data_IF_023528844887
#
_entry.id   IF_023528844887
#
_cell.length_a   1.000
_cell.length_b   1.000
_cell.length_c   1.000
_cell.angle_alpha   90.00
_cell.angle_beta   90.00
_cell.angle_gamma   90.00
#
_symmetry.space_group_name_H-M   'P 1'
#
loop_
_entity.id
_entity.type
_entity.pdbx_description
1 polymer ?
#
# COMPACT_ATOMS: atom_id res chain seq x y z
N UNK A 1 -2.65 46.84 -48.65
CA UNK A 1 -1.37 46.09 -48.09
C UNK A 1 -1.97 44.58 -47.44
N UNK A 2 -1.86 43.54 -47.44
CA UNK A 2 -1.83 42.50 -46.83
C UNK A 2 -1.40 42.28 -45.37
N UNK A 3 -2.28 42.17 -44.59
CA UNK A 3 -1.18 41.82 -42.84
C UNK A 3 -1.84 40.51 -43.01
N UNK A 4 -1.09 39.61 -43.26
CA UNK A 4 -0.64 38.31 -42.29
C UNK A 4 -0.63 38.31 -41.05
N UNK A 5 -0.68 37.91 -40.15
CA UNK A 5 0.24 36.74 -39.39
C UNK A 5 -0.73 36.38 -38.28
N UNK A 6 -1.32 35.02 -38.47
CA UNK A 6 -0.96 33.62 -36.92
C UNK A 6 -1.34 34.23 -35.95
N UNK A 7 -1.97 33.29 -35.50
CA UNK A 7 -2.51 32.12 -34.05
C UNK A 7 -1.25 32.17 -32.86
N UNK A 8 -1.71 32.45 -31.85
CA UNK A 8 -1.27 31.87 -30.66
C UNK A 8 -2.47 31.53 -29.91
N UNK A 9 -2.95 30.63 -30.14
CA UNK A 9 -4.21 30.15 -29.16
C UNK A 9 -3.27 29.01 -28.15
N UNK A 10 -3.39 29.42 -26.82
CA UNK A 10 -3.27 28.94 -25.73
C UNK A 10 -3.48 27.47 -25.67
N UNK A 11 -3.00 26.71 -25.62
CA UNK A 11 -3.08 25.18 -25.97
C UNK A 11 -3.02 25.28 -24.12
N UNK A 12 -3.54 24.94 -23.00
CA UNK A 12 -3.89 24.29 -22.12
C UNK A 12 -3.44 22.82 -21.97
N UNK A 13 -2.24 22.68 -21.90
CA UNK A 13 -1.83 21.22 -21.47
C UNK A 13 -2.81 21.34 -20.15
N UNK A 14 -3.81 20.28 -20.47
CA UNK A 14 -3.78 19.69 -19.27
C UNK A 14 -2.75 18.69 -18.95
N UNK A 15 -2.62 19.10 -17.92
CA UNK A 15 -1.01 18.46 -17.04
C UNK A 15 -2.07 17.60 -16.61
N UNK A 16 -2.34 16.08 -17.02
CA UNK A 16 -2.97 14.81 -16.94
C UNK A 16 -1.79 14.25 -15.45
N UNK A 17 -1.80 15.31 -14.31
CA UNK A 17 -1.19 14.76 -13.14
C UNK A 17 -1.49 13.29 -13.09
N UNK A 18 -0.83 12.26 -13.51
CA UNK A 18 -0.69 10.87 -12.66
C UNK A 18 -0.67 11.16 -11.74
N UNK A 19 -1.71 10.47 -11.07
CA UNK A 19 -1.27 10.19 -9.16
C UNK A 19 -0.40 8.98 -9.41
N UNK A 20 1.01 9.85 -9.77
CA UNK A 20 2.30 9.37 -9.00
C UNK A 20 2.14 9.44 -6.94
N UNK A 21 1.20 7.77 -6.59
CA UNK A 21 1.66 7.91 -5.13
C UNK A 21 3.19 8.44 -5.14
N UNK A 22 3.02 9.10 -3.85
CA UNK A 22 4.47 9.42 -3.30
C UNK A 22 5.24 8.50 -2.95
N UNK A 23 4.16 7.35 -2.54
CA UNK A 23 4.79 5.87 -2.26
C UNK A 23 5.42 5.08 -3.24
N UNK A 24 6.71 3.78 -2.82
CA UNK A 24 6.84 2.73 -3.47
C UNK A 24 5.84 2.59 -4.15
N UNK A 25 6.16 2.14 -5.58
CA UNK A 25 5.25 1.23 -6.77
C UNK A 25 4.96 -0.06 -6.28
N UNK A 26 6.62 -0.54 -5.61
CA UNK A 26 6.23 -1.64 -5.72
C UNK A 26 6.52 -1.97 -4.18
N UNK A 27 6.55 -3.16 -3.25
CA UNK A 27 7.33 -3.20 -1.78
C UNK A 27 7.17 -5.20 -2.07
N UNK A 28 8.35 -5.21 -0.64
CA UNK A 28 7.96 -6.71 -0.16
C UNK A 28 7.42 -6.54 1.06
N UNK A 29 6.71 -7.27 1.55
CA UNK A 29 6.67 -7.76 2.84
C UNK A 29 7.04 -8.70 2.85
N UNK A 30 7.99 -8.51 3.77
CA UNK A 30 9.05 -10.10 4.51
C UNK A 30 9.44 -9.96 6.01
N UNK A 31 9.24 -11.57 6.48
CA UNK A 31 9.49 -11.26 7.93
C UNK A 31 10.90 -12.35 7.92
N UNK A 32 11.85 -12.29 9.16
CA UNK A 32 12.61 -13.49 9.90
C UNK A 32 12.15 -14.06 11.04
N UNK A 33 10.86 -13.57 11.78
CA UNK A 33 10.55 -14.03 13.14
C UNK A 33 9.07 -14.81 12.56
N UNK A 34 8.61 -14.82 13.32
CA UNK A 34 7.71 -16.05 13.78
C UNK A 34 6.57 -15.95 12.64
N UNK A 35 6.13 -14.69 12.22
CA UNK A 35 4.92 -14.47 11.02
C UNK A 35 5.39 -15.60 9.87
N UNK A 36 6.76 -15.59 9.07
CA UNK A 36 7.62 -16.23 8.61
C UNK A 36 7.02 -17.90 8.39
N UNK A 37 6.91 -18.33 9.70
CA UNK A 37 6.41 -19.59 9.74
C UNK A 37 4.95 -19.99 10.51
N UNK A 38 4.29 -18.55 10.12
CA UNK A 38 2.98 -19.16 11.02
C UNK A 38 1.93 -19.57 10.05
N UNK A 39 0.49 -19.12 10.38
CA UNK A 39 -0.16 -19.90 8.82
C UNK A 39 -0.75 -18.73 8.54
N UNK A 40 0.17 -17.97 9.11
CA UNK A 40 0.04 -16.09 8.06
C UNK A 40 1.30 -16.18 7.07
N UNK A 41 1.81 -16.43 7.26
CA UNK A 41 2.80 -17.16 6.49
C UNK A 41 2.44 -16.63 4.56
N UNK A 42 2.02 -17.01 4.44
CA UNK A 42 0.83 -16.89 3.04
C UNK A 42 0.85 -15.65 2.33
N UNK A 43 1.14 -14.29 3.39
CA UNK A 43 0.76 -13.16 3.14
C UNK A 43 2.29 -12.88 2.48
N UNK A 44 3.16 -13.36 3.26
CA UNK A 44 4.73 -12.78 3.13
C UNK A 44 4.77 -12.69 1.07
N UNK A 45 5.57 -11.84 0.34
CA UNK A 45 6.05 -11.56 -0.56
C UNK A 45 5.82 -10.44 -1.53
N UNK A 46 6.05 -10.25 -2.64
CA UNK A 46 5.62 -8.79 -3.57
C UNK A 46 4.89 -8.42 -3.67
N UNK A 47 4.56 -7.06 -3.21
CA UNK A 47 3.17 -6.36 -3.89
C UNK A 47 3.13 -5.43 -4.34
N UNK A 48 2.28 -4.85 -5.34
CA UNK A 48 2.66 -3.92 -6.50
C UNK A 48 1.13 -2.95 -6.27
N UNK A 49 1.26 -1.62 -6.22
CA UNK A 49 0.21 -0.30 -6.24
C UNK A 49 -0.83 -0.37 -7.16
N UNK A 50 -1.98 -1.11 -6.87
CA UNK A 50 -3.37 -1.00 -7.99
C UNK A 50 -3.83 0.66 -7.46
N UNK A 51 -4.19 0.79 -6.68
CA UNK A 51 -5.17 2.18 -6.19
C UNK A 51 -4.86 3.00 -5.27
N UNK A 52 -5.31 3.95 -5.26
CA UNK A 52 -4.91 4.72 -3.70
C UNK A 52 -7.00 4.44 -3.28
N UNK A 53 -6.34 4.91 -1.99
CA UNK A 53 -8.07 5.06 -1.34
C UNK A 53 -8.69 6.71 -1.21
N UNK A 54 -9.55 6.49 -0.91
CA UNK A 54 -10.22 7.98 -0.83
C UNK A 54 -9.40 9.14 -0.43
N UNK A 55 -8.75 8.77 0.34
CA UNK A 55 -8.16 9.64 1.29
C UNK A 55 -6.84 10.18 0.89
N UNK A 56 -6.09 9.22 -0.77
CA UNK A 56 -5.02 9.33 -1.22
C UNK A 56 -3.70 8.30 -0.62
N UNK A 57 -4.35 7.52 0.14
CA UNK A 57 -3.09 6.70 0.41
C UNK A 57 -3.17 5.24 -0.32
N UNK A 58 -2.11 4.70 -0.30
CA UNK A 58 -1.62 3.44 -1.28
C UNK A 58 -2.20 2.35 -1.10
N UNK A 59 -3.26 1.58 -1.85
CA UNK A 59 -3.85 0.55 -1.76
C UNK A 59 -2.67 -0.85 -2.82
N UNK A 60 -2.15 -1.86 -2.34
CA UNK A 60 -1.13 -3.04 -2.86
C UNK A 60 -1.84 -3.89 -3.15
N UNK A 61 -1.66 -4.66 -3.73
CA UNK A 61 -1.86 -5.66 -4.15
C UNK A 61 -0.65 -6.71 -4.21
N UNK A 62 -0.75 -8.22 -3.05
CA UNK A 62 -0.27 -9.14 -3.40
C UNK A 62 0.40 -9.75 -4.72
N UNK A 63 1.86 -9.88 -5.49
CA UNK A 63 1.28 -10.21 -6.50
C UNK A 63 1.50 -12.04 -6.99
N UNK A 64 0.01 -12.40 -6.85
CA UNK A 64 0.00 -13.95 -6.93
C UNK A 64 -1.67 -14.08 -7.64
N UNK A 65 -2.46 -14.91 -7.70
CA UNK A 65 -3.79 -15.17 -7.67
C UNK A 65 -4.96 -15.07 -6.99
N UNK A 66 -3.98 -14.80 -5.93
CA UNK A 66 -4.68 -14.72 -4.41
C UNK A 66 -4.97 -13.12 -4.41
N UNK A 67 -6.26 -12.45 -4.37
CA UNK A 67 -6.57 -10.70 -3.74
C UNK A 67 -5.91 -10.15 -2.38
N UNK A 68 -4.82 -10.37 -2.31
CA UNK A 68 -4.84 -10.02 -1.09
C UNK A 68 -4.11 -8.56 -1.21
N UNK A 69 -4.52 -7.87 -0.35
CA UNK A 69 -4.18 -6.30 -0.04
C UNK A 69 -3.55 -5.94 1.09
N UNK A 70 -2.52 -4.96 1.25
CA UNK A 70 -1.36 -4.01 2.07
C UNK A 70 -3.18 -2.16 2.14
N UNK A 71 -3.14 -1.96 3.05
CA UNK A 71 -4.52 -0.76 2.93
C UNK A 71 -4.36 -0.45 4.25
N UNK A 72 -4.62 0.95 3.93
CA UNK A 72 -4.65 1.54 5.42
C UNK A 72 -6.44 2.16 6.32
N UNK A 73 -6.15 1.76 7.36
CA UNK A 73 -7.69 1.98 8.14
C UNK A 73 -7.44 2.93 8.63
N UNK A 74 -7.99 4.38 8.24
CA UNK A 74 -7.89 5.18 8.98
C UNK A 74 -8.84 5.73 10.25
N UNK A 75 -10.07 4.86 10.62
CA UNK A 75 -10.64 5.12 11.70
C UNK A 75 -10.33 4.01 12.81
N UNK A 76 -9.04 3.38 12.58
CA UNK A 76 -8.45 2.36 13.85
C UNK A 76 -7.04 2.42 13.65
N UNK A 77 -6.35 3.92 12.75
CA UNK A 77 -4.89 4.15 12.18
C UNK A 77 -4.00 3.09 12.39
N UNK A 78 -4.64 2.19 11.93
CA UNK A 78 -3.06 0.85 11.40
C UNK A 78 -3.51 0.44 9.65
N UNK A 79 -2.36 0.29 9.10
CA UNK A 79 -2.18 -1.05 8.02
C UNK A 79 -2.76 -1.85 8.28
N UNK A 80 -3.19 -2.60 7.28
CA UNK A 80 -4.08 -4.23 7.25
C UNK A 80 -3.21 -5.35 6.14
N UNK A 81 -3.40 -5.91 6.29
CA UNK A 81 -3.32 -6.95 5.62
C UNK A 81 -4.43 -7.96 4.97
N UNK A 82 -5.19 -7.87 4.13
CA UNK A 82 -6.28 -8.96 3.79
C UNK A 82 -6.91 -9.44 2.30
N UNK A 83 -7.59 -10.12 2.48
CA UNK A 83 -8.40 -10.63 1.41
C UNK A 83 -9.33 -9.52 0.40
N UNK A 84 -9.38 -8.41 1.42
CA UNK A 84 -10.30 -7.45 0.91
C UNK A 84 -10.17 -5.92 1.66
N UNK A 85 -10.05 -4.55 0.93
CA UNK A 85 -9.69 -3.60 1.50
C UNK A 85 -11.42 -2.73 2.35
N UNK A 86 -10.83 -2.28 3.08
CA UNK A 86 -12.09 -1.59 3.78
C UNK A 86 -12.92 -2.35 5.36
N UNK A 87 -12.63 -3.70 5.33
CA UNK A 87 -12.79 -4.50 6.61
C UNK A 87 -12.45 -4.44 8.04
N UNK A 88 -12.78 -4.36 9.02
CA UNK A 88 -12.03 -4.62 10.07
C UNK A 88 -11.20 -5.79 10.72
N UNK A 89 -11.47 -6.08 10.24
CA UNK A 89 -10.46 -8.01 9.96
C UNK A 89 -9.14 -7.92 9.10
N UNK A 90 -8.29 -8.83 9.69
CA UNK A 90 -6.77 -9.05 8.66
C UNK A 90 -6.35 -10.17 8.81
N UNK A 91 -4.96 -10.39 7.86
CA UNK A 91 -4.41 -11.61 8.34
C UNK A 91 -2.91 -10.86 9.53
N UNK A 92 -2.52 -9.94 9.11
CA UNK A 92 -1.78 -8.82 9.72
C UNK A 92 -2.30 -7.57 9.44
N UNK A 93 -1.27 -7.13 10.54
CA UNK A 93 -1.50 -5.36 10.34
C UNK A 93 0.05 -4.50 11.00
N UNK A 94 -0.22 -3.24 10.77
CA UNK A 94 0.83 -2.44 11.55
C UNK A 94 0.40 -1.10 11.88
N UNK A 95 1.04 -1.21 12.45
CA UNK A 95 0.97 0.20 13.99
C UNK A 95 1.00 1.61 13.76
N UNK A 96 1.63 1.61 12.59
CA UNK A 96 2.10 3.07 11.71
C UNK A 96 1.21 3.79 11.43
N UNK A 97 1.14 5.23 11.36
CA UNK A 97 0.60 6.32 10.12
C UNK A 97 0.65 6.59 9.77
N UNK A 98 1.78 6.41 9.04
CA UNK A 98 3.01 7.21 8.07
C UNK A 98 1.90 6.63 6.61
N UNK A 99 2.55 7.76 6.04
CA UNK A 99 1.59 7.69 4.34
C UNK A 99 2.35 6.66 3.73
N UNK A 100 3.13 5.90 3.34
CA UNK A 100 3.29 4.79 2.72
C UNK A 100 3.78 4.26 3.80
N UNK A 101 3.64 2.60 3.58
CA UNK A 101 3.84 1.70 4.91
C UNK A 101 4.83 1.18 4.66
N UNK A 102 5.85 1.45 3.54
CA UNK A 102 7.39 1.28 3.36
C UNK A 102 8.11 1.97 4.28
N UNK A 103 7.54 3.05 4.87
CA UNK A 103 8.51 4.29 5.57
C UNK A 103 7.71 4.02 7.20
N UNK A 104 6.97 3.22 7.78
CA UNK A 104 6.08 2.78 8.19
C UNK A 104 7.27 2.17 9.89
N UNK A 105 7.52 2.94 10.58
CA UNK A 105 8.25 2.62 12.12
C UNK A 105 7.19 1.70 13.04
N UNK A 106 5.68 1.58 12.42
CA UNK A 106 5.17 0.92 13.62
C UNK A 106 5.45 -0.85 13.31
N UNK A 107 5.18 -1.60 14.52
CA UNK A 107 5.37 -2.61 14.58
C UNK A 107 4.08 -3.73 14.14
N UNK A 108 4.64 -4.60 13.85
CA UNK A 108 3.38 -5.62 12.76
C UNK A 108 2.98 -6.69 13.73
N UNK A 109 1.86 -7.02 13.78
CA UNK A 109 1.40 -7.91 14.55
C UNK A 109 0.54 -8.94 13.47
N UNK A 110 0.25 -10.58 13.60
CA UNK A 110 -0.40 -11.32 13.12
C UNK A 110 -1.15 -11.73 13.78
N UNK A 111 -2.47 -12.56 13.14
CA UNK A 111 -3.53 -13.17 13.80
C UNK A 111 -2.76 -14.78 13.73
N UNK A 112 -2.59 -15.20 15.13
CA UNK A 112 -2.25 -16.50 15.52
C UNK A 112 -3.00 -17.80 15.42
N UNK A 113 -4.78 -17.40 14.87
CA UNK A 113 -5.67 -18.10 15.57
C UNK A 113 -6.16 -17.90 16.43
N UNK A 114 -5.65 -17.04 17.39
CA UNK A 114 -6.27 -16.55 18.74
C UNK A 114 -6.05 -15.21 19.53
N UNK A 115 -5.25 -14.85 19.13
CA UNK A 115 -4.55 -13.41 19.77
C UNK A 115 -3.82 -13.27 18.34
N UNK A 116 -3.55 -11.66 18.36
CA UNK A 116 -2.92 -10.83 17.36
C UNK A 116 -1.15 -11.15 18.21
N UNK A 117 -0.45 -11.44 17.65
CA UNK A 117 0.62 -11.76 18.11
C UNK A 117 2.19 -10.79 17.12
N UNK A 118 2.63 -10.31 18.14
CA UNK A 118 3.83 -9.23 17.29
C UNK A 118 4.80 -10.32 16.70
N UNK A 119 5.47 -9.34 15.65
CA UNK A 119 6.76 -9.98 14.61
C UNK A 119 7.32 -8.90 14.45
N UNK A 120 8.46 -8.78 15.55
CA UNK A 120 9.31 -7.49 15.35
C UNK A 120 10.59 -7.64 14.44
N UNK A 121 10.72 -8.35 13.31
CA UNK A 121 11.03 -9.11 12.47
C UNK A 121 10.65 -8.45 10.89
N UNK A 122 9.63 -8.46 11.01
CA UNK A 122 8.33 -8.24 9.67
C UNK A 122 8.74 -6.94 9.48
N UNK A 123 8.72 -6.52 7.64
CA UNK A 123 8.51 -5.35 7.32
C UNK A 123 8.08 -5.38 5.88
N UNK A 124 7.82 -4.44 5.83
CA UNK A 124 7.30 -3.66 4.15
C UNK A 124 8.36 -2.66 3.63
N UNK A 125 9.06 -3.18 2.43
CA UNK A 125 10.31 -2.75 1.79
C UNK A 125 10.18 -2.52 0.80
N UNK A 126 10.56 -1.24 0.30
CA UNK A 126 10.18 -0.63 -1.05
C UNK A 126 11.63 -1.34 -1.88
N UNK A 127 11.35 -1.93 -2.98
CA UNK A 127 12.20 -2.64 -4.37
C UNK A 127 11.94 -2.13 -5.54
#
# INVERSE_FOLDING_TARGET
MVRNMFSLGVFMLAITSALSSSCCPSIVLQSSGDLASSNQAHILGNYNLVSDDAEGRPIYQLDSSLPRFIFYRSGINNWFVNDQTGINQGYALNTGTEECISDSTGVWEYWDGNAWVQDLYTSAICV
#
